data_IF_735013313759
#
_entry.id   IF_735013313759
#
_cell.length_a   1.000
_cell.length_b   1.000
_cell.length_c   1.000
_cell.angle_alpha   90.00
_cell.angle_beta   90.00
_cell.angle_gamma   90.00
#
_symmetry.space_group_name_H-M   'P 1'
#
loop_
_entity.id
_entity.type
_entity.pdbx_description
1 polymer ?
#
# COMPACT_ATOMS: atom_id res chain seq x y z
N UNK A 1 -2.12 10.50 24.73
CA UNK A 1 -1.46 10.64 23.57
C UNK A 1 -0.80 9.44 23.49
N UNK A 2 -0.48 8.99 22.34
CA UNK A 2 0.38 7.42 21.73
C UNK A 2 1.21 7.96 20.86
N UNK A 3 2.17 7.52 20.98
CA UNK A 3 3.00 7.47 19.58
C UNK A 3 3.71 6.25 19.28
N UNK A 4 3.40 6.07 17.61
CA UNK A 4 3.85 5.40 16.98
C UNK A 4 4.11 5.17 15.99
N UNK A 5 5.20 4.41 15.27
CA UNK A 5 5.62 4.19 13.94
C UNK A 5 4.28 4.01 13.08
N UNK A 6 4.11 4.83 11.76
CA UNK A 6 3.01 4.95 10.81
C UNK A 6 3.79 4.95 9.21
N UNK A 7 2.96 4.59 8.52
CA UNK A 7 3.11 4.38 7.16
C UNK A 7 2.09 5.51 6.32
N UNK A 8 2.13 6.72 6.10
CA UNK A 8 1.35 7.46 5.69
C UNK A 8 0.90 7.08 4.52
N UNK A 9 -0.65 6.55 4.42
CA UNK A 9 -1.11 5.88 2.96
C UNK A 9 -1.53 7.00 1.81
N UNK A 10 -1.58 7.96 2.92
CA UNK A 10 -3.08 9.22 1.90
C UNK A 10 -2.98 10.28 2.36
N UNK A 11 -3.01 11.34 2.29
CA UNK A 11 -3.83 12.59 2.74
C UNK A 11 -4.76 13.41 1.90
N UNK A 12 -5.31 13.66 2.23
CA UNK A 12 -7.10 14.26 1.27
C UNK A 12 -7.23 15.69 2.55
N UNK A 13 -7.46 16.96 1.66
CA UNK A 13 -7.79 18.08 2.28
C UNK A 13 -9.07 17.97 3.15
N UNK A 14 -9.22 18.72 3.86
CA UNK A 14 -10.81 19.18 4.28
C UNK A 14 -10.88 20.50 4.81
N UNK A 15 -12.97 20.83 4.84
CA UNK A 15 -12.97 22.29 5.20
C UNK A 15 -11.58 22.51 6.44
N UNK A 16 -11.78 23.98 6.12
CA UNK A 16 -11.19 24.71 6.94
C UNK A 16 -9.81 24.58 7.11
N UNK A 17 -8.90 24.76 6.15
CA UNK A 17 -7.43 24.18 6.23
C UNK A 17 -6.80 22.77 6.95
N UNK A 18 -7.71 22.29 7.42
CA UNK A 18 -7.68 20.51 8.17
C UNK A 18 -7.41 19.83 6.61
N UNK A 19 -6.28 18.74 7.64
CA UNK A 19 -6.80 17.73 6.42
C UNK A 19 -6.48 16.26 7.19
N UNK A 20 -6.88 15.18 6.62
CA UNK A 20 -7.29 13.96 6.73
C UNK A 20 -6.19 13.27 6.37
N UNK A 21 -5.50 12.38 6.84
CA UNK A 21 -4.14 11.60 6.88
C UNK A 21 -4.94 10.10 7.39
N UNK A 22 -4.57 9.52 6.51
CA UNK A 22 -5.20 7.74 6.64
C UNK A 22 -3.11 7.34 6.57
N UNK A 23 -3.45 6.45 7.87
CA UNK A 23 -2.09 5.93 8.48
C UNK A 23 -2.50 4.73 8.83
N UNK A 24 -1.59 3.61 8.36
CA UNK A 24 -1.16 2.68 9.02
C UNK A 24 -0.44 2.36 9.95
N UNK A 25 -0.62 2.56 11.31
CA UNK A 25 0.71 2.34 12.68
C UNK A 25 1.15 0.81 12.93
N UNK A 26 2.47 0.84 12.82
CA UNK A 26 2.54 -0.40 13.88
C UNK A 26 2.03 -0.94 15.34
N UNK A 27 1.06 -0.52 15.84
CA UNK A 27 0.92 -0.73 17.25
C UNK A 27 -1.00 -0.82 17.48
N UNK A 28 -1.78 -0.08 16.49
CA UNK A 28 -3.03 0.48 16.28
C UNK A 28 -3.67 -0.23 14.68
N UNK A 29 -3.01 -0.07 14.00
CA UNK A 29 -3.58 -0.85 12.73
C UNK A 29 -4.34 0.49 11.29
N UNK A 30 -5.05 0.50 11.03
CA UNK A 30 -5.57 1.63 10.13
C UNK A 30 -6.28 2.26 10.95
N UNK A 31 -5.82 3.75 10.91
CA UNK A 31 -5.94 4.83 11.71
C UNK A 31 -6.43 6.08 10.65
N UNK A 32 -7.49 6.79 11.03
CA UNK A 32 -7.42 8.01 10.14
C UNK A 32 -7.73 9.10 11.08
N UNK A 33 -6.91 9.85 11.12
CA UNK A 33 -6.44 11.05 11.50
C UNK A 33 -6.41 12.46 11.31
N UNK A 34 -7.10 13.53 11.82
CA UNK A 34 -7.40 14.47 11.53
C UNK A 34 -5.94 15.77 11.92
N UNK A 35 -5.48 16.71 10.99
CA UNK A 35 -4.65 17.28 11.18
C UNK A 35 -5.08 18.59 10.94
N UNK A 36 -4.86 19.60 12.25
CA UNK A 36 -5.40 20.63 12.13
C UNK A 36 -4.09 21.64 11.14
N UNK A 37 -4.82 22.53 10.00
CA UNK A 37 -4.08 22.83 9.12
C UNK A 37 -3.64 24.63 9.19
N UNK A 38 -4.44 25.67 10.33
CA UNK A 38 -4.25 26.84 10.57
C UNK A 38 -3.07 27.06 11.74
N UNK A 39 -2.32 26.31 12.13
CA UNK A 39 -1.76 26.97 12.87
C UNK A 39 0.08 26.14 12.37
N UNK A 40 1.15 27.14 12.72
CA UNK A 40 2.48 27.37 12.42
C UNK A 40 3.08 25.76 12.52
N UNK A 41 2.18 24.99 13.61
CA UNK A 41 2.67 23.45 13.47
C UNK A 41 2.54 22.87 12.74
N UNK A 42 0.87 22.92 11.95
CA UNK A 42 0.52 22.19 10.79
C UNK A 42 1.63 22.22 9.59
N UNK A 43 2.14 23.30 9.31
CA UNK A 43 3.19 23.23 8.54
C UNK A 43 4.76 22.36 7.91
N UNK A 44 5.12 22.19 9.71
CA UNK A 44 5.86 20.79 10.11
C UNK A 44 5.47 19.55 9.81
N UNK A 45 3.67 19.41 10.10
CA UNK A 45 3.25 18.55 10.41
C UNK A 45 3.61 17.80 8.60
N UNK A 46 2.60 18.85 7.84
CA UNK A 46 2.49 18.71 6.45
C UNK A 46 4.09 18.20 6.06
N UNK A 47 4.82 18.83 6.18
CA UNK A 47 6.24 17.83 5.30
C UNK A 47 6.71 16.80 6.03
N UNK A 48 6.27 15.91 6.86
CA UNK A 48 6.51 15.00 7.60
C UNK A 48 5.16 14.21 7.35
N UNK A 49 3.84 14.40 6.79
CA UNK A 49 2.70 13.25 6.33
C UNK A 49 2.84 13.70 5.13
N UNK A 50 3.96 13.23 4.05
CA UNK A 50 4.06 13.44 2.75
C UNK A 50 3.59 11.92 2.82
N UNK A 51 2.62 11.46 1.86
CA UNK A 51 2.26 10.26 1.16
C UNK A 51 2.96 9.41 0.61
N UNK A 52 3.25 8.01 0.98
CA UNK A 52 4.64 6.81 1.12
C UNK A 52 5.71 7.49 1.83
N UNK A 53 5.62 7.72 3.09
CA UNK A 53 6.67 7.87 4.05
C UNK A 53 6.55 7.00 4.74
N UNK A 54 7.37 7.05 5.43
CA UNK A 54 7.30 6.56 7.10
C UNK A 54 7.47 7.64 8.27
N UNK A 55 6.96 7.59 9.10
CA UNK A 55 6.78 8.54 10.52
C UNK A 55 6.16 8.60 11.73
N UNK A 56 7.08 8.83 12.63
CA UNK A 56 6.63 8.55 13.73
C UNK A 56 5.54 9.70 14.10
N UNK A 57 4.45 9.42 14.28
CA UNK A 57 3.37 10.23 14.78
C UNK A 57 2.62 9.92 16.34
N UNK A 58 2.34 11.43 17.28
CA UNK A 58 1.58 11.56 18.18
C UNK A 58 0.15 11.58 18.04
N UNK A 59 -0.79 10.59 18.82
CA UNK A 59 -2.37 10.45 18.19
C UNK A 59 -3.14 10.96 19.48
N UNK A 60 -3.77 11.69 19.49
CA UNK A 60 -4.63 11.72 20.41
C UNK A 60 -6.19 10.88 20.39
N UNK A 61 -6.48 10.11 21.01
CA UNK A 61 -8.22 9.78 20.35
C UNK A 61 -9.26 10.46 21.08
N UNK A 62 -10.14 11.34 20.54
CA UNK A 62 -10.92 11.79 21.49
C UNK A 62 -12.51 11.27 20.61
N UNK A 63 -13.58 12.20 21.25
CA UNK A 63 -15.16 11.84 20.90
C UNK A 63 -15.46 12.06 19.17
N UNK A 64 -14.59 12.63 18.55
CA UNK A 64 -14.53 12.71 17.08
C UNK A 64 -13.21 12.06 15.63
N UNK A 65 -13.27 10.79 16.86
CA UNK A 65 -11.90 10.05 16.46
C UNK A 65 -10.79 10.22 16.89
N UNK A 66 -9.46 10.17 15.77
CA UNK A 66 -8.04 10.43 15.87
C UNK A 66 -7.67 11.71 15.33
N UNK A 67 -7.12 12.29 16.20
CA UNK A 67 -6.35 13.95 16.17
C UNK A 67 -4.73 13.31 16.41
N UNK A 68 -4.26 13.89 14.91
CA UNK A 68 -2.63 13.87 15.06
C UNK A 68 -1.96 15.23 15.68
N UNK A 69 -1.31 15.06 16.76
CA UNK A 69 -0.53 16.21 17.47
C UNK A 69 0.90 16.87 17.27
N UNK A 70 1.53 15.37 16.88
CA UNK A 70 2.84 15.72 16.78
C UNK A 70 3.51 14.67 15.13
N UNK A 71 4.11 14.63 14.33
CA UNK A 71 5.08 14.07 13.47
C UNK A 71 6.30 14.10 13.65
N UNK A 72 7.50 13.00 13.35
CA UNK A 72 8.54 13.25 12.73
C UNK A 72 8.87 12.12 11.61
N UNK A 73 9.32 12.83 10.37
CA UNK A 73 9.59 12.15 9.77
C UNK A 73 10.62 10.97 9.69
N UNK A 74 10.78 9.77 9.15
CA UNK A 74 11.37 8.54 9.71
C UNK A 74 12.21 8.22 8.50
N UNK A 75 11.71 8.18 7.84
CA UNK A 75 11.88 7.26 6.00
C UNK A 75 11.42 8.05 5.30
N UNK A 76 11.84 8.47 4.12
CA UNK A 76 11.33 8.98 3.15
C UNK A 76 11.80 8.25 1.99
N UNK A 77 10.95 8.61 0.91
CA UNK A 77 11.09 6.98 -0.05
C UNK A 77 10.71 8.22 -1.60
N UNK A 78 11.77 9.03 -2.02
CA UNK A 78 11.82 10.08 -3.14
C UNK A 78 11.72 9.42 -4.33
N UNK A 79 12.33 8.03 -4.50
CA UNK A 79 12.34 7.26 -5.97
C UNK A 79 10.72 6.62 -6.55
N UNK A 80 9.56 6.86 -5.31
CA UNK A 80 8.17 6.89 -5.31
C UNK A 80 7.72 7.97 -6.43
N UNK A 81 8.18 8.80 -6.19
CA UNK A 81 7.64 10.30 -6.97
C UNK A 81 8.15 10.84 -7.94
N UNK A 82 9.36 10.03 -8.05
CA UNK A 82 10.47 10.23 -9.50
C UNK A 82 9.70 9.30 -10.83
N UNK A 83 8.74 8.12 -10.18
CA UNK A 83 7.92 7.60 -11.37
C UNK A 83 7.17 7.62 -11.44
N UNK A 84 6.20 7.54 -12.26
CA UNK A 84 4.22 7.75 -12.48
C UNK A 84 4.04 5.91 -11.93
N UNK A 85 4.92 5.11 -12.62
CA UNK A 85 4.17 3.61 -12.49
C UNK A 85 4.54 3.09 -10.89
N UNK A 86 5.24 4.16 -10.52
CA UNK A 86 5.88 3.71 -8.52
C UNK A 86 5.03 4.26 -7.72
N UNK A 87 4.85 5.27 -8.10
CA UNK A 87 3.46 6.74 -7.50
C UNK A 87 2.21 5.97 -7.94
N UNK A 88 1.77 5.02 -8.91
CA UNK A 88 0.65 4.28 -9.01
C UNK A 88 0.52 2.42 -8.68
N UNK A 89 1.83 2.57 -8.32
CA UNK A 89 1.47 1.20 -7.46
C UNK A 89 1.80 1.59 -5.81
N UNK A 90 2.53 2.54 -5.65
CA UNK A 90 2.12 2.77 -3.80
C UNK A 90 0.98 3.40 -3.53
N UNK A 91 0.20 3.92 -5.17
CA UNK A 91 -1.23 4.20 -4.43
C UNK A 91 -2.44 3.11 -4.51
N UNK A 92 -2.09 2.31 -5.44
CA UNK A 92 -2.65 0.57 -5.44
C UNK A 92 -2.66 0.34 -3.72
N UNK A 93 -1.05 -0.35 -3.71
CA UNK A 93 -1.23 -0.81 -2.22
C UNK A 93 -1.51 0.18 -1.30
N UNK A 94 -1.45 1.40 -1.05
CA UNK A 94 -2.21 2.18 -0.39
C UNK A 94 -4.14 2.33 0.18
N UNK A 95 -4.53 2.04 -1.32
CA UNK A 95 -5.77 2.15 -1.71
C UNK A 95 -6.34 0.60 -0.90
N UNK A 96 -5.41 -0.07 -1.45
CA UNK A 96 -5.82 -1.63 -0.90
C UNK A 96 -5.69 -1.96 0.50
N UNK A 97 -5.20 -1.09 1.20
CA UNK A 97 -4.84 -1.45 2.90
C UNK A 97 -6.22 -0.60 3.61
N UNK A 98 -6.30 0.91 3.10
CA UNK A 98 -7.39 1.56 3.59
C UNK A 98 -8.70 1.25 3.21
N UNK A 99 -8.65 -0.04 2.52
CA UNK A 99 -10.62 -0.28 1.99
C UNK A 99 -10.54 -1.62 2.86
N UNK A 100 -9.52 -2.26 3.06
CA UNK A 100 -9.22 -3.87 3.22
C UNK A 100 -9.28 -4.05 4.53
N UNK A 101 -8.39 -3.45 5.35
CA UNK A 101 -8.23 -3.28 6.84
C UNK A 101 -8.25 -2.43 7.84
N UNK A 102 -8.74 -2.44 8.97
CA UNK A 102 -9.47 -1.46 9.97
C UNK A 102 -8.30 -1.39 10.94
N UNK A 103 -9.00 -0.90 12.32
CA UNK A 103 -7.78 -0.99 13.78
C UNK A 103 -7.43 -1.81 14.40
N UNK A 104 -6.59 -2.55 13.80
CA UNK A 104 -6.27 -3.71 14.25
C UNK A 104 -4.87 -4.42 13.59
N UNK A 105 -3.94 -3.98 14.91
CA UNK A 105 -2.34 -4.14 14.66
C UNK A 105 -2.24 -5.45 13.68
N UNK A 106 -1.36 -5.40 12.66
CA UNK A 106 -1.01 -6.90 12.00
C UNK A 106 0.24 -6.97 11.49
N UNK A 107 1.28 -6.94 12.20
CA UNK A 107 2.83 -7.17 12.28
C UNK A 107 2.82 -7.71 10.71
N UNK A 108 2.19 -9.04 10.52
CA UNK A 108 2.66 -8.94 9.23
C UNK A 108 2.40 -8.61 7.52
N UNK A 109 1.53 -7.60 7.83
CA UNK A 109 1.35 -6.57 7.09
C UNK A 109 2.09 -5.43 7.73
N UNK A 110 2.37 -4.87 8.45
CA UNK A 110 3.58 -4.40 8.93
C UNK A 110 4.43 -4.23 8.21
N UNK A 111 5.40 -5.30 8.02
CA UNK A 111 6.25 -6.38 7.06
C UNK A 111 6.73 -6.17 5.75
N UNK A 112 5.34 -6.54 5.01
CA UNK A 112 4.74 -6.64 4.06
C UNK A 112 4.93 -4.95 3.26
N UNK A 113 4.28 -3.92 3.96
CA UNK A 113 4.63 -2.49 3.94
C UNK A 113 5.94 -2.21 3.59
N UNK A 114 6.94 -2.39 4.90
CA UNK A 114 8.31 -2.02 5.02
C UNK A 114 8.97 -2.45 3.24
N UNK A 115 8.86 -4.24 3.52
CA UNK A 115 9.56 -4.40 2.26
C UNK A 115 8.75 -3.72 0.69
N UNK A 116 7.58 -3.89 0.95
CA UNK A 116 6.98 -2.99 -0.76
C UNK A 116 7.44 -1.27 -0.80
N UNK A 117 7.34 -0.55 0.17
CA UNK A 117 7.92 0.68 0.32
C UNK A 117 9.35 1.06 -0.27
N UNK A 118 10.14 0.13 0.92
CA UNK A 118 11.63 -0.18 0.49
C UNK A 118 12.04 -0.64 -0.89
N UNK A 119 11.37 -1.94 -1.75
CA UNK A 119 11.17 -2.15 -2.48
C UNK A 119 11.14 -1.30 -3.94
N UNK A 120 10.00 -0.22 -3.81
CA UNK A 120 9.22 0.69 -4.87
C UNK A 120 10.54 1.73 -4.59
N UNK A 121 11.39 1.85 -3.38
CA UNK A 121 12.54 3.40 -3.76
C UNK A 121 13.98 2.41 -4.29
N UNK A 122 14.15 1.79 -4.65
CA UNK A 122 15.14 1.25 -5.18
C UNK A 122 15.10 1.77 -6.59
N UNK A 123 16.66 2.68 -6.94
CA UNK A 123 17.09 3.12 -8.34
C UNK A 123 16.72 2.20 -9.57
N UNK A 124 16.43 2.53 -10.81
CA UNK A 124 16.15 1.70 -11.94
C UNK A 124 14.92 0.97 -12.40
N UNK A 125 13.83 0.74 -11.16
CA UNK A 125 13.00 0.31 -11.41
C UNK A 125 12.09 0.42 -12.83
N UNK A 126 11.56 -0.68 -13.72
CA UNK A 126 10.58 -0.33 -14.43
C UNK A 126 9.69 -0.20 -14.06
N UNK A 127 8.51 0.01 -15.25
CA UNK A 127 7.08 0.20 -15.10
C UNK A 127 6.82 -1.25 -14.35
N UNK A 128 7.24 -1.80 -15.15
CA UNK A 128 6.66 -4.02 -15.36
C UNK A 128 7.34 -4.18 -14.18
N UNK A 129 8.69 -3.57 -13.03
CA UNK A 129 8.74 -4.42 -11.90
C UNK A 129 8.17 -3.31 -11.10
N UNK A 130 7.28 -2.15 -11.42
CA UNK A 130 6.43 -1.31 -10.16
C UNK A 130 5.03 -2.33 -10.22
N UNK A 131 4.56 -2.53 -11.32
CA UNK A 131 3.50 -3.22 -11.35
C UNK A 131 3.66 -4.72 -10.54
N UNK A 132 4.48 -5.36 -10.69
CA UNK A 132 5.13 -7.00 -10.12
C UNK A 132 5.32 -6.32 -8.47
N UNK A 133 5.53 -5.66 -8.11
CA UNK A 133 5.50 -4.92 -6.70
C UNK A 133 4.57 -5.26 -6.51
N UNK A 134 3.27 -3.89 -6.53
CA UNK A 134 2.39 -4.45 -6.76
C UNK A 134 1.55 -5.85 -6.36
N UNK A 135 1.23 -6.49 -7.51
CA UNK A 135 0.61 -8.07 -7.46
C UNK A 135 1.62 -8.91 -5.94
N UNK A 136 2.89 -8.49 -6.23
CA UNK A 136 3.53 -9.35 -4.57
C UNK A 136 2.53 -8.74 -3.22
N UNK A 137 2.21 -7.59 -3.34
CA UNK A 137 1.61 -6.93 -2.24
C UNK A 137 0.33 -7.17 -2.30
N UNK A 138 -0.70 -7.09 -3.06
CA UNK A 138 -2.03 -8.08 -3.35
C UNK A 138 -2.06 -9.02 -2.61
N UNK A 139 -1.20 -10.20 -3.68
CA UNK A 139 -0.87 -11.87 -3.16
C UNK A 139 -0.91 -12.01 -2.14
N UNK A 140 0.03 -11.02 -0.87
CA UNK A 140 0.83 -11.32 0.31
C UNK A 140 -0.95 -10.76 1.34
N UNK A 141 -1.89 -9.53 1.15
CA UNK A 141 -3.21 -9.10 1.41
C UNK A 141 -3.77 -9.92 1.68
N UNK A 142 -4.35 -10.87 0.51
CA UNK A 142 -5.31 -11.86 -0.32
C UNK A 142 -4.93 -13.24 0.64
N UNK A 143 -3.40 -13.64 1.19
CA UNK A 143 -3.19 -14.47 1.76
C UNK A 143 -3.45 -14.30 3.25
N UNK A 144 -3.12 -12.61 3.81
CA UNK A 144 -3.27 -12.50 5.13
C UNK A 144 -4.95 -12.59 5.81
N UNK A 145 -5.72 -12.02 4.61
CA UNK A 145 -7.18 -12.04 4.09
C UNK A 145 -8.05 -13.73 4.28
N UNK A 146 -7.28 -14.47 4.44
CA UNK A 146 -7.38 -15.87 4.48
C UNK A 146 -8.06 -16.79 2.87
N UNK A 147 -7.91 -15.56 2.14
CA UNK A 147 -8.27 -15.98 0.48
C UNK A 147 -7.40 -16.83 -0.27
N UNK A 148 -6.24 -17.81 -0.06
CA UNK A 148 -5.69 -18.51 -0.19
C UNK A 148 -6.20 -19.42 -1.05
N UNK A 149 -7.46 -20.01 -0.63
CA UNK A 149 -7.94 -21.25 -1.33
C UNK A 149 -8.73 -20.60 -2.47
N UNK A 150 -8.92 -19.31 -2.54
CA UNK A 150 -9.61 -18.87 -3.74
C UNK A 150 -8.84 -18.43 -4.77
N UNK A 151 -7.09 -17.92 -4.08
CA UNK A 151 -6.34 -17.88 -5.26
C UNK A 151 -6.09 -19.26 -6.10
N UNK A 152 -5.92 -20.49 -5.27
CA UNK A 152 -6.08 -21.57 -6.03
C UNK A 152 -7.14 -22.22 -6.58
N UNK A 153 -8.63 -22.08 -6.44
CA UNK A 153 -9.14 -22.20 -7.38
C UNK A 153 -9.22 -20.93 -8.65
N UNK A 154 -8.85 -20.03 -8.74
CA UNK A 154 -8.73 -19.19 -10.11
C UNK A 154 -7.50 -19.90 -10.86
N UNK A 155 -6.91 -20.52 -10.22
CA UNK A 155 -5.60 -20.78 -11.29
C UNK A 155 -5.87 -22.11 -11.50
N UNK A 156 -6.73 -23.09 -10.80
CA UNK A 156 -6.99 -24.00 -10.95
C UNK A 156 -6.26 -24.78 -12.29
N UNK A 157 -7.28 -23.69 -13.28
CA UNK A 157 -6.97 -24.22 -15.16
C UNK A 157 -6.00 -23.42 -15.72
N UNK A 158 -4.84 -23.00 -14.83
CA UNK A 158 -3.84 -22.14 -14.91
C UNK A 158 -2.52 -22.19 -14.48
N UNK A 159 -2.20 -23.40 -14.80
CA UNK A 159 -0.72 -23.79 -14.11
C UNK A 159 0.12 -22.77 -14.44
N UNK A 160 0.94 -22.11 -15.13
CA UNK A 160 1.34 -21.30 -15.43
C UNK A 160 1.72 -19.86 -14.48
N UNK A 161 -0.19 -19.56 -14.40
CA UNK A 161 -0.02 -18.30 -13.55
C UNK A 161 0.03 -18.79 -12.00
N UNK A 162 -0.71 -20.27 -11.61
CA UNK A 162 -0.45 -20.83 -11.13
C UNK A 162 1.17 -20.41 -9.79
N UNK A 163 2.13 -20.71 -10.80
CA UNK A 163 3.09 -20.74 -10.39
C UNK A 163 3.97 -19.87 -9.66
N UNK A 164 3.40 -18.97 -10.88
CA UNK A 164 3.70 -17.28 -10.51
C UNK A 164 3.73 -16.69 -9.32
N UNK A 165 2.06 -17.23 -8.80
CA UNK A 165 1.37 -16.76 -7.52
C UNK A 165 2.19 -17.36 -6.36
N UNK A 166 2.72 -18.53 -6.79
CA UNK A 166 3.28 -19.21 -5.37
C UNK A 166 4.85 -18.31 -5.39
N UNK A 167 5.56 -18.06 -6.43
CA UNK A 167 6.49 -17.20 -6.04
C UNK A 167 5.77 -15.96 -5.62
N UNK A 168 5.26 -15.09 -5.32
CA UNK A 168 4.28 -13.72 -4.98
C UNK A 168 4.48 -13.92 -3.73
N UNK A 169 3.82 -15.51 -3.49
CA UNK A 169 3.32 -15.70 -1.96
C UNK A 169 4.59 -15.84 -0.79
N UNK A 170 6.09 -16.50 -1.26
CA UNK A 170 6.62 -17.30 -0.86
C UNK A 170 8.17 -16.35 -1.01
N UNK A 171 7.93 -15.67 -2.31
CA UNK A 171 9.67 -14.78 -2.27
C UNK A 171 9.34 -13.41 -1.80
N UNK A 172 10.69 -13.04 -1.06
CA UNK A 172 10.49 -11.75 -0.70
C UNK A 172 10.23 -10.30 -2.10
N UNK A 173 9.96 -9.70 -2.20
CA UNK A 173 9.86 -8.36 -2.98
C UNK A 173 11.06 -8.53 -4.07
N UNK A 174 12.42 -8.38 -3.29
CA UNK A 174 13.79 -8.14 -3.78
C UNK A 174 14.13 -9.30 -5.03
N UNK A 175 13.70 -10.83 -5.21
CA UNK A 175 13.89 -11.66 -5.56
C UNK A 175 12.83 -11.79 -6.72
N UNK A 176 11.38 -11.19 -6.24
CA UNK A 176 10.52 -10.99 -7.63
C UNK A 176 10.97 -10.00 -8.44
N UNK A 177 11.45 -9.19 -8.08
CA UNK A 177 11.86 -7.59 -8.80
C UNK A 177 12.90 -8.31 -9.93
N UNK A 178 13.87 -8.85 -9.26
CA UNK A 178 15.03 -9.88 -10.60
C UNK A 178 14.57 -10.91 -10.80
N UNK A 179 13.89 -11.84 -10.32
CA UNK A 179 13.30 -13.03 -11.47
C UNK A 179 11.66 -12.84 -11.90
N UNK A 180 11.27 -11.54 -11.71
CA UNK A 180 10.09 -11.06 -12.68
C UNK A 180 9.21 -11.72 -13.55
N UNK A 181 7.95 -11.58 -13.34
CA UNK A 181 7.24 -11.92 -14.89
C UNK A 181 7.61 -11.45 -15.95
N UNK A 182 7.38 -11.84 -17.43
CA UNK A 182 7.48 -11.08 -18.37
C UNK A 182 6.60 -9.98 -18.41
N UNK A 183 6.76 -9.10 -19.61
CA UNK A 183 5.52 -8.36 -19.05
C UNK A 183 3.91 -8.27 -19.89
N UNK A 184 4.45 -9.60 -20.71
CA UNK A 184 3.04 -10.11 -21.12
C UNK A 184 2.17 -10.99 -20.26
N UNK A 185 2.66 -10.88 -19.34
CA UNK A 185 1.88 -12.03 -18.13
C UNK A 185 1.27 -11.11 -16.94
N UNK A 186 1.92 -9.81 -17.04
CA UNK A 186 0.98 -8.78 -15.98
C UNK A 186 -0.36 -8.90 -16.05
N UNK A 187 -1.08 -8.31 -17.84
CA UNK A 187 -2.52 -8.26 -17.69
C UNK A 187 -3.39 -9.36 -17.50
N UNK A 188 -2.79 -10.72 -17.43
CA UNK A 188 -3.46 -11.95 -16.94
C UNK A 188 -3.79 -12.24 -15.53
N UNK A 189 -2.42 -11.59 -14.40
CA UNK A 189 -1.95 -11.38 -12.73
C UNK A 189 -2.97 -10.50 -12.27
N UNK A 190 -3.33 -8.99 -13.30
CA UNK A 190 -4.35 -8.10 -12.90
C UNK A 190 -5.46 -8.79 -12.97
N UNK A 191 -5.90 -9.03 -14.43
CA UNK A 191 -7.16 -9.31 -14.11
C UNK A 191 -7.51 -10.53 -13.04
N UNK A 192 -6.55 -11.22 -12.75
CA UNK A 192 -6.89 -12.71 -11.95
C UNK A 192 -7.29 -11.97 -10.42
N UNK A 193 -6.41 -10.93 -10.20
CA UNK A 193 -6.03 -10.29 -9.16
C UNK A 193 -7.56 -9.31 -8.71
N UNK A 194 -7.61 -8.46 -9.63
CA UNK A 194 -9.00 -8.10 -9.73
C UNK A 194 -10.74 -8.41 -9.67
N UNK A 195 -10.28 -9.80 -10.04
CA UNK A 195 -11.36 -10.81 -10.09
C UNK A 195 -11.43 -11.59 -8.93
N UNK A 196 -10.51 -11.76 -7.88
CA UNK A 196 -10.14 -12.45 -6.15
C UNK A 196 -10.47 -10.86 -5.77
N UNK A 197 -10.21 -10.18 -5.56
CA UNK A 197 -10.82 -9.04 -5.08
C UNK A 197 -12.07 -8.61 -4.91
N UNK A 198 -12.62 -8.40 -5.76
CA UNK A 198 -13.99 -8.11 -6.39
C UNK A 198 -15.28 -9.36 -5.75
N UNK A 199 -14.38 -10.23 -6.02
CA UNK A 199 -15.59 -11.65 -5.57
C UNK A 199 -15.42 -11.91 -3.61
N UNK A 200 -14.66 -10.65 -3.17
CA UNK A 200 -13.67 -11.46 -1.59
C UNK A 200 -14.46 -10.00 -0.88
N UNK A 201 -13.81 -8.92 -1.12
CA UNK A 201 -14.31 -7.40 -0.78
C UNK A 201 -15.31 -6.70 -1.31
N UNK A 202 -15.80 -7.05 -2.34
CA UNK A 202 -17.02 -6.16 -2.88
C UNK A 202 -16.47 -5.16 -3.59
N UNK A 203 -15.05 -4.82 -3.04
CA UNK A 203 -14.54 -3.69 -3.59
C UNK A 203 -13.72 -3.54 -5.17
N UNK A 204 -14.08 -2.49 -6.31
CA UNK A 204 -13.28 -2.69 -7.32
C UNK A 204 -12.24 -1.85 -6.83
N UNK A 205 -11.07 -2.88 -7.58
CA UNK A 205 -9.18 -1.98 -7.58
C UNK A 205 -8.85 -1.79 -8.72
N UNK A 206 -9.41 -0.71 -9.81
CA UNK A 206 -9.77 -0.47 -10.95
C UNK A 206 -7.67 -0.14 -11.53
N UNK A 207 -7.15 0.14 -10.13
CA UNK A 207 -6.13 0.20 -10.10
C UNK A 207 -5.31 -0.82 -10.68
N UNK A 208 -5.78 -1.84 -10.83
CA UNK A 208 -4.91 -3.41 -11.23
C UNK A 208 -5.14 -3.31 -12.97
N UNK A 209 -5.90 -2.11 -13.78
CA UNK A 209 -6.30 -2.37 -14.82
C UNK A 209 -5.69 -1.31 -15.53
N UNK A 210 -4.94 -0.18 -14.59
CA UNK A 210 -4.98 1.19 -14.92
C UNK A 210 -3.27 0.94 -16.38
N UNK A 211 -3.49 1.60 -17.18
CA UNK A 211 -2.55 1.66 -18.67
C UNK A 211 -0.90 1.16 -18.00
N UNK A 212 -0.72 2.61 -16.83
CA UNK A 212 0.15 3.16 -16.50
C UNK A 212 1.10 1.74 -15.93
N UNK A 213 0.43 0.78 -15.70
CA UNK A 213 0.96 -0.68 -14.91
C UNK A 213 1.18 -1.41 -15.53
N UNK A 214 0.27 -1.63 -17.34
CA UNK A 214 -0.10 -3.04 -18.10
C UNK A 214 0.92 -2.49 -19.06
N UNK A 215 1.43 -1.26 -19.30
CA UNK A 215 1.95 -0.94 -20.55
C UNK A 215 3.45 0.08 -19.91
N UNK A 216 4.11 -1.04 -19.89
CA UNK A 216 5.61 -1.28 -19.53
C UNK A 216 6.54 -1.83 -20.65
#
# INVERSE_FOLDING_TARGET
MQDTTAFILGRREQREADFMVTLYTEDFGLIRATAQGVRKSAAKLRGHLEPFSRSSVSLVEGRAGYRLTGSTLCDYYPEIRCSLARGAAAEGAAALVARTFFQEKDPILWRALEEFFSGLNHNELSPSQSSQALFWFSVRVLVLLGYRPSLDALFSETPRLRATLLVYENENLENVLKNGLPTAALLAVARALLRVFQVHTGELFNFFSAPILLEG
#
